data_IF_330061955841
#
_entry.id   IF_330061955841
#
_cell.length_a   1.000
_cell.length_b   1.000
_cell.length_c   1.000
_cell.angle_alpha   90.00
_cell.angle_beta   90.00
_cell.angle_gamma   90.00
#
_symmetry.space_group_name_H-M   'P 1'
#
loop_
_entity.id
_entity.type
_entity.pdbx_description
1 polymer ?
#
# COMPACT_ATOMS: atom_id res chain seq x y z
N UNK A 1 30.24 -21.83 30.56
CA UNK A 1 28.65 -21.80 29.85
C UNK A 1 29.05 -22.05 28.53
N UNK A 2 29.23 -23.59 28.02
CA UNK A 2 28.81 -23.70 26.78
C UNK A 2 28.11 -23.07 25.96
N UNK A 3 28.11 -23.03 24.32
CA UNK A 3 26.89 -22.54 23.27
C UNK A 3 25.31 -22.69 23.94
N UNK A 4 25.54 -24.23 24.29
CA UNK A 4 24.27 -24.91 24.09
C UNK A 4 23.53 -25.05 25.59
N UNK A 5 24.45 -24.69 26.61
CA UNK A 5 23.68 -24.25 27.93
C UNK A 5 23.18 -22.73 27.99
N UNK A 6 23.90 -21.92 27.24
CA UNK A 6 23.90 -20.18 27.01
C UNK A 6 22.13 -20.22 26.45
N UNK A 7 22.08 -21.64 25.27
CA UNK A 7 20.54 -20.84 24.51
C UNK A 7 19.47 -21.59 25.43
N UNK A 8 19.72 -22.75 26.24
CA UNK A 8 18.53 -23.35 26.97
C UNK A 8 18.12 -22.54 27.75
N UNK A 9 18.89 -21.47 28.07
CA UNK A 9 18.73 -20.78 29.55
C UNK A 9 18.01 -19.82 29.05
N UNK A 10 18.39 -19.01 27.76
CA UNK A 10 17.96 -17.86 27.02
C UNK A 10 16.53 -18.67 26.66
N UNK A 11 16.30 -19.46 26.48
CA UNK A 11 14.66 -20.14 25.88
C UNK A 11 14.00 -20.06 27.19
N UNK A 12 14.90 -20.56 28.16
CA UNK A 12 13.99 -20.26 29.52
C UNK A 12 13.86 -18.79 30.34
N UNK A 13 14.43 -18.10 30.01
CA UNK A 13 13.99 -16.94 30.43
C UNK A 13 13.19 -15.79 29.57
N UNK A 14 13.09 -16.58 28.21
CA UNK A 14 12.64 -15.75 27.37
C UNK A 14 11.08 -16.39 27.61
N UNK A 15 11.13 -17.72 28.25
CA UNK A 15 9.91 -18.33 28.41
C UNK A 15 8.83 -18.10 30.09
N UNK A 16 9.97 -17.18 31.21
CA UNK A 16 9.59 -16.74 31.77
C UNK A 16 9.90 -16.27 32.61
N UNK A 17 9.02 -14.71 32.62
CA UNK A 17 8.93 -13.69 33.47
C UNK A 17 9.06 -13.06 34.71
N UNK A 18 10.51 -12.67 34.33
CA UNK A 18 10.03 -11.48 35.91
C UNK A 18 11.49 -10.39 34.84
N UNK A 19 11.05 -9.32 34.83
CA UNK A 19 11.37 -8.01 33.83
C UNK A 19 12.70 -7.35 34.77
N UNK A 20 12.72 -8.00 36.13
CA UNK A 20 13.93 -7.44 36.47
C UNK A 20 15.55 -8.35 36.83
N UNK A 21 15.21 -9.62 36.54
CA UNK A 21 16.08 -10.05 36.89
C UNK A 21 16.49 -10.29 35.11
N UNK A 22 16.00 -10.28 34.10
CA UNK A 22 16.77 -10.55 33.14
C UNK A 22 17.36 -9.27 32.36
N UNK A 23 17.11 -7.76 32.94
CA UNK A 23 18.22 -6.90 32.75
C UNK A 23 19.68 -6.61 33.67
N UNK A 24 19.53 -7.94 35.17
CA UNK A 24 20.80 -7.91 35.71
C UNK A 24 21.56 -9.29 35.42
N UNK A 25 21.04 -10.47 34.16
CA UNK A 25 21.70 -11.64 33.66
C UNK A 25 22.06 -11.11 32.28
N UNK A 26 21.30 -10.00 31.68
CA UNK A 26 21.94 -9.52 30.52
C UNK A 26 22.99 -8.61 30.56
N UNK A 27 23.10 -8.01 31.45
CA UNK A 27 24.43 -7.04 32.01
C UNK A 27 25.73 -7.88 32.18
N UNK A 28 25.05 -8.90 32.83
CA UNK A 28 26.62 -9.88 32.99
C UNK A 28 27.19 -11.05 31.90
N UNK A 29 26.54 -11.03 30.84
CA UNK A 29 26.78 -11.38 29.46
C UNK A 29 25.77 -10.68 28.26
N UNK A 30 26.86 -9.94 27.49
CA UNK A 30 26.57 -9.84 26.16
C UNK A 30 25.97 -11.00 25.11
N UNK A 31 26.61 -12.32 25.26
CA UNK A 31 26.04 -12.89 24.50
C UNK A 31 25.30 -14.23 24.73
N UNK A 32 24.81 -13.61 26.09
CA UNK A 32 23.07 -14.35 25.97
C UNK A 32 22.16 -13.11 26.29
N UNK A 33 22.59 -11.65 25.89
CA UNK A 33 21.47 -10.82 25.46
C UNK A 33 21.24 -11.21 24.26
N UNK A 34 22.11 -11.57 23.36
CA UNK A 34 21.76 -11.61 21.60
C UNK A 34 21.16 -13.48 21.37
N UNK A 35 21.76 -14.04 22.40
CA UNK A 35 21.07 -15.68 22.33
C UNK A 35 19.50 -15.46 22.31
N UNK A 36 18.99 -14.57 23.72
CA UNK A 36 17.50 -14.40 24.51
C UNK A 36 16.65 -13.41 23.28
N UNK A 37 17.80 -12.60 22.40
CA UNK A 37 16.62 -12.02 21.34
C UNK A 37 16.26 -12.87 20.43
N UNK A 38 17.31 -13.58 20.20
CA UNK A 38 17.08 -14.73 19.17
C UNK A 38 16.19 -16.00 19.32
N UNK A 39 15.68 -16.16 20.38
CA UNK A 39 14.93 -17.27 21.15
C UNK A 39 13.67 -17.50 20.73
N UNK A 40 13.93 -18.69 19.90
CA UNK A 40 12.43 -19.61 19.10
C UNK A 40 11.60 -19.17 19.92
N UNK A 41 11.33 -19.52 21.44
CA UNK A 41 10.08 -19.67 21.75
C UNK A 41 9.14 -18.38 21.87
N UNK A 42 9.95 -17.17 21.68
CA UNK A 42 9.40 -15.76 21.12
C UNK A 42 8.61 -15.83 20.12
N UNK A 43 8.85 -16.51 18.98
CA UNK A 43 8.38 -16.15 17.65
C UNK A 43 6.80 -16.99 18.24
N UNK A 44 6.51 -17.72 18.52
CA UNK A 44 5.67 -18.82 19.28
C UNK A 44 4.90 -17.76 19.79
N UNK A 45 5.14 -17.01 20.89
CA UNK A 45 4.02 -16.16 21.83
C UNK A 45 4.06 -15.30 21.13
N UNK A 46 4.44 -14.21 20.54
CA UNK A 46 4.48 -13.12 19.91
C UNK A 46 3.35 -13.60 18.46
N UNK A 47 3.01 -14.90 18.34
CA UNK A 47 2.17 -15.12 17.61
C UNK A 47 0.80 -15.29 18.34
N UNK A 48 0.59 -15.85 19.37
CA UNK A 48 -0.64 -16.32 20.43
C UNK A 48 -0.85 -14.83 21.38
N UNK A 49 -0.53 -13.73 20.86
CA UNK A 49 -0.84 -12.37 20.90
C UNK A 49 -0.36 -12.49 22.74
N UNK A 50 0.39 -13.15 23.34
CA UNK A 50 0.92 -13.19 24.81
C UNK A 50 1.81 -11.80 24.68
N UNK A 51 1.96 -11.01 25.82
CA UNK A 51 2.66 -9.51 25.85
C UNK A 51 4.13 -9.90 26.58
N UNK A 52 5.01 -10.26 25.98
CA UNK A 52 6.30 -10.57 26.68
C UNK A 52 7.40 -9.10 25.44
N UNK A 53 7.25 -8.41 26.65
CA UNK A 53 7.29 -6.67 25.41
C UNK A 53 8.93 -6.06 26.16
N UNK A 54 9.74 -6.44 26.28
CA UNK A 54 10.80 -5.33 26.38
C UNK A 54 12.11 -5.83 25.26
N UNK A 55 12.18 -6.95 25.11
CA UNK A 55 13.63 -7.32 24.61
C UNK A 55 13.46 -6.68 22.79
N UNK A 56 14.06 -6.47 22.05
CA UNK A 56 13.33 -5.96 20.56
C UNK A 56 13.14 -7.33 19.98
N UNK A 57 12.38 -7.07 18.32
CA UNK A 57 12.12 -7.77 18.23
C UNK A 57 12.98 -8.67 17.47
N UNK A 58 13.23 -10.20 16.47
CA UNK A 58 14.13 -10.23 15.67
C UNK A 58 13.50 -11.26 14.38
N UNK A 59 14.02 -11.18 13.37
CA UNK A 59 12.89 -11.74 11.89
C UNK A 59 14.23 -11.76 11.32
N UNK A 60 14.00 -12.68 10.92
CA UNK A 60 14.63 -13.14 9.49
C UNK A 60 15.46 -12.35 8.49
N UNK A 61 14.29 -11.41 8.09
CA UNK A 61 14.40 -10.41 6.97
C UNK A 61 15.42 -9.08 7.40
N UNK A 62 14.84 -8.49 8.71
CA UNK A 62 15.41 -7.56 9.18
C UNK A 62 15.99 -7.20 10.45
N UNK A 63 16.72 -9.04 10.80
CA UNK A 63 17.23 -8.84 11.77
C UNK A 63 16.81 -8.41 13.16
N UNK A 64 17.65 -7.98 14.22
CA UNK A 64 16.96 -7.41 14.88
C UNK A 64 16.52 -5.90 15.14
N UNK A 65 15.33 -6.15 15.43
CA UNK A 65 14.55 -4.87 15.37
C UNK A 65 14.11 -4.10 16.81
N UNK A 66 14.43 -2.88 16.63
CA UNK A 66 14.36 -2.06 17.66
C UNK A 66 13.78 -0.84 17.27
N UNK A 67 12.10 -1.13 18.49
CA UNK A 67 10.78 -0.11 18.32
C UNK A 67 11.36 1.05 19.04
N UNK A 68 11.03 1.94 19.08
CA UNK A 68 11.02 3.41 19.73
C UNK A 68 10.07 3.94 19.39
N UNK A 69 8.57 4.24 20.29
CA UNK A 69 7.62 4.98 20.53
C UNK A 69 7.83 6.25 21.01
N UNK A 70 7.49 7.15 20.56
CA UNK A 70 7.41 8.44 21.45
C UNK A 70 5.96 9.30 21.00
N UNK A 71 5.41 9.33 22.58
CA UNK A 71 4.28 10.17 22.37
C UNK A 71 4.41 11.36 23.96
N UNK A 72 3.19 12.13 23.81
CA UNK A 72 2.91 13.04 25.02
C UNK A 72 3.73 12.49 25.93
N UNK A 73 3.35 11.53 26.35
CA UNK A 73 3.91 10.80 27.99
C UNK A 73 5.11 10.61 27.90
N UNK A 74 6.26 10.20 26.57
CA UNK A 74 7.70 9.97 26.83
C UNK A 74 7.45 8.97 25.98
N UNK A 75 8.68 7.98 26.01
CA UNK A 75 9.16 7.19 24.99
C UNK A 75 9.37 5.81 25.53
N UNK A 76 8.51 5.03 24.54
CA UNK A 76 8.27 3.43 24.87
C UNK A 76 9.25 2.85 24.14
N UNK A 77 10.29 1.99 24.24
CA UNK A 77 10.79 0.88 23.94
C UNK A 77 11.06 -0.50 23.45
N UNK A 78 10.58 -0.94 22.30
CA UNK A 78 10.21 -2.51 22.35
C UNK A 78 9.18 -2.92 23.02
N UNK A 79 7.80 -2.21 22.87
CA UNK A 79 6.88 -2.05 23.88
C UNK A 79 6.71 -2.71 25.52
N UNK A 80 8.24 -2.09 25.36
CA UNK A 80 8.31 -1.95 27.43
C UNK A 80 6.89 -0.74 27.72
N UNK A 81 6.42 -1.15 28.81
CA UNK A 81 5.07 -0.98 29.31
C UNK A 81 5.15 0.06 29.90
N UNK A 82 6.97 0.56 30.76
CA UNK A 82 7.29 1.95 31.46
C UNK A 82 7.94 3.22 30.28
N UNK A 83 7.56 3.68 30.31
CA UNK A 83 8.12 5.07 29.95
C UNK A 83 9.94 4.98 30.74
N UNK A 84 10.59 5.61 28.89
CA UNK A 84 12.28 5.32 29.54
C UNK A 84 12.82 7.07 28.57
N UNK A 85 13.88 7.42 29.34
CA UNK A 85 14.29 8.76 28.99
C UNK A 85 15.05 8.02 27.95
N UNK A 86 15.46 9.42 27.23
CA UNK A 86 15.94 9.33 25.63
C UNK A 86 17.34 8.62 25.79
N UNK A 87 18.41 8.92 26.61
CA UNK A 87 19.00 8.46 27.04
C UNK A 87 19.57 6.89 26.96
N UNK A 88 18.80 6.55 27.79
CA UNK A 88 18.35 4.89 27.51
C UNK A 88 18.22 4.31 26.55
N UNK A 89 17.26 4.80 25.57
CA UNK A 89 17.03 4.54 23.81
C UNK A 89 18.29 4.49 23.33
N UNK A 90 19.29 5.41 23.05
CA UNK A 90 20.46 5.46 22.70
C UNK A 90 21.61 4.95 22.90
N UNK A 91 21.35 4.79 24.32
CA UNK A 91 22.52 3.28 25.20
C UNK A 91 21.69 1.93 24.44
N UNK A 92 20.96 1.83 24.17
CA UNK A 92 20.01 0.35 23.94
C UNK A 92 20.42 0.05 22.56
N UNK A 93 20.17 1.38 21.56
CA UNK A 93 20.22 0.73 20.08
C UNK A 93 21.39 1.06 20.19
N UNK A 94 22.49 1.68 20.79
CA UNK A 94 24.16 1.50 20.53
C UNK A 94 24.41 0.18 21.04
N UNK A 95 24.21 -0.61 21.85
CA UNK A 95 24.60 -1.63 22.56
C UNK A 95 24.10 -2.63 21.33
N UNK A 96 23.01 -2.63 21.02
CA UNK A 96 22.19 -3.58 19.31
C UNK A 96 23.46 -3.54 18.51
N UNK A 97 23.75 -2.48 18.02
CA UNK A 97 24.79 -2.32 16.98
C UNK A 97 25.98 -3.45 17.45
N UNK A 98 26.54 -3.05 18.74
CA UNK A 98 27.25 -3.59 18.85
C UNK A 98 27.39 -4.73 18.94
N UNK A 99 26.64 -5.60 18.94
CA UNK A 99 26.12 -7.33 19.34
C UNK A 99 25.58 -8.01 18.37
N UNK A 100 24.71 -7.18 17.22
CA UNK A 100 24.63 -7.61 15.65
C UNK A 100 24.77 -7.43 14.59
N UNK A 101 25.71 -5.89 14.96
CA UNK A 101 26.11 -5.41 13.45
C UNK A 101 25.48 -4.68 12.73
N UNK A 102 25.58 -3.30 12.35
CA UNK A 102 24.77 -2.24 11.75
C UNK A 102 23.96 -3.01 10.71
N UNK A 103 24.15 -3.95 10.06
CA UNK A 103 23.63 -4.51 8.79
C UNK A 103 22.25 -5.61 9.12
N UNK A 104 22.30 -5.79 10.59
CA UNK A 104 21.35 -6.78 11.36
C UNK A 104 20.24 -6.43 12.52
N UNK A 105 20.83 -4.48 12.66
CA UNK A 105 19.85 -3.79 12.97
C UNK A 105 19.07 -2.51 12.43
N UNK A 106 17.58 -3.34 12.74
CA UNK A 106 16.63 -2.38 12.06
C UNK A 106 16.17 -1.35 12.77
N UNK A 107 16.32 -0.15 13.02
CA UNK A 107 15.79 1.13 14.26
C UNK A 107 14.49 1.53 13.44
N UNK A 108 13.62 1.50 14.36
CA UNK A 108 12.18 1.85 13.72
C UNK A 108 11.57 2.88 14.41
N UNK A 109 11.14 4.18 14.19
CA UNK A 109 10.69 4.89 15.11
C UNK A 109 9.35 5.41 14.86
N UNK A 110 8.77 5.89 15.58
CA UNK A 110 7.35 6.48 15.71
C UNK A 110 7.01 7.41 16.81
N UNK A 111 7.05 8.71 15.98
CA UNK A 111 6.47 10.05 16.44
C UNK A 111 5.44 10.72 15.88
N UNK A 112 4.54 10.81 16.80
CA UNK A 112 3.01 10.86 16.23
C UNK A 112 3.34 12.45 16.85
N UNK A 113 3.97 12.73 17.67
CA UNK A 113 3.68 14.34 18.83
C UNK A 113 4.73 14.86 18.06
N UNK A 114 6.14 14.45 17.45
CA UNK A 114 7.01 15.42 17.29
C UNK A 114 8.11 16.25 18.20
N UNK A 115 8.01 15.54 19.52
CA UNK A 115 8.13 16.08 20.66
C UNK A 115 10.01 16.02 20.89
N UNK A 116 10.05 14.98 20.11
CA UNK A 116 12.14 14.36 20.49
C UNK A 116 12.90 13.59 20.12
N UNK A 117 12.13 13.68 18.58
CA UNK A 117 12.66 12.69 17.61
C UNK A 117 14.58 14.16 17.16
N UNK A 118 14.00 15.36 16.60
CA UNK A 118 15.13 15.96 16.97
C UNK A 118 16.10 16.00 17.59
N UNK A 119 16.23 15.74 19.04
CA UNK A 119 16.78 15.18 19.87
C UNK A 119 17.77 14.08 19.76
N UNK A 120 16.53 13.29 20.18
CA UNK A 120 17.03 11.61 19.30
C UNK A 120 18.32 11.42 18.34
N UNK A 121 17.43 12.34 16.90
CA UNK A 121 18.71 12.21 16.08
C UNK A 121 20.10 12.83 15.88
N UNK A 122 19.53 14.06 16.94
CA UNK A 122 20.96 14.67 17.38
C UNK A 122 22.32 13.91 18.09
N UNK A 123 21.12 13.01 19.17
CA UNK A 123 22.24 12.32 19.91
C UNK A 123 23.24 10.92 19.03
N UNK A 124 22.95 10.64 18.06
CA UNK A 124 23.03 10.36 17.04
C UNK A 124 24.22 10.06 15.97
N UNK A 125 24.34 11.43 15.80
CA UNK A 125 25.22 12.04 15.24
C UNK A 125 26.60 11.73 15.87
N UNK A 126 27.79 11.20 14.44
CA UNK A 126 28.68 10.93 14.38
C UNK A 126 28.43 9.11 15.01
N UNK A 127 27.79 8.87 15.05
CA UNK A 127 27.71 7.15 15.28
C UNK A 127 27.39 6.04 13.86
N UNK A 128 27.61 5.14 14.26
CA UNK A 128 27.13 4.25 12.80
C UNK A 128 25.73 3.77 12.90
N UNK A 129 24.62 4.43 14.12
CA UNK A 129 23.11 4.40 14.00
C UNK A 129 22.94 4.65 12.74
N UNK A 130 21.78 3.84 12.46
CA UNK A 130 20.96 4.36 11.17
C UNK A 130 19.54 3.80 11.02
N UNK A 131 18.35 4.72 11.06
CA UNK A 131 16.80 4.13 10.88
C UNK A 131 16.68 4.15 9.75
N UNK A 132 15.87 2.51 10.47
CA UNK A 132 15.29 2.23 8.69
C UNK A 132 13.76 2.77 8.40
N UNK A 133 13.55 2.76 9.46
CA UNK A 133 11.90 3.15 9.09
C UNK A 133 11.42 4.04 10.27
N UNK A 134 10.97 5.30 9.82
CA UNK A 134 10.60 6.58 10.41
C UNK A 134 8.74 7.13 10.25
N UNK A 135 8.32 7.07 11.25
CA UNK A 135 6.94 7.54 11.23
C UNK A 135 6.65 8.98 11.78
N UNK A 136 6.51 10.46 10.85
CA UNK A 136 6.17 10.97 12.48
C UNK A 136 5.25 11.98 11.35
N UNK A 137 4.72 13.19 12.91
CA UNK A 137 3.99 14.43 12.15
C UNK A 137 4.91 15.22 11.80
N UNK A 138 4.05 16.82 11.52
CA UNK A 138 4.44 17.96 11.46
C UNK A 138 6.08 18.98 10.93
N UNK A 139 6.96 18.02 11.97
CA UNK A 139 7.89 18.86 12.14
C UNK A 139 8.86 18.58 11.37
N UNK A 140 8.74 17.42 11.35
CA UNK A 140 10.10 16.67 10.69
C UNK A 140 10.68 17.22 9.56
N UNK A 141 10.81 17.80 8.78
CA UNK A 141 10.85 18.54 7.81
C UNK A 141 11.55 20.24 8.41
N UNK A 142 10.67 20.71 9.60
CA UNK A 142 11.08 22.02 10.22
C UNK A 142 12.58 21.14 10.67
N UNK A 143 12.48 20.53 11.24
CA UNK A 143 13.91 19.62 12.56
C UNK A 143 15.00 19.49 11.34
N UNK A 144 14.52 18.64 10.34
CA UNK A 144 16.05 18.32 9.05
C UNK A 144 16.48 20.04 9.00
N UNK A 145 15.27 20.94 8.16
CA UNK A 145 16.05 22.11 7.87
C UNK A 145 16.48 22.99 8.75
N UNK A 146 16.09 23.13 10.56
CA UNK A 146 17.08 23.70 11.06
C UNK A 146 18.10 23.34 11.56
N UNK A 147 18.35 21.62 11.75
CA UNK A 147 19.55 20.85 11.72
C UNK A 147 20.18 21.65 10.60
N UNK A 148 20.28 21.47 9.32
CA UNK A 148 20.91 21.54 8.19
C UNK A 148 21.53 23.27 8.41
N UNK A 149 20.89 24.10 8.83
CA UNK A 149 20.94 25.43 9.24
C UNK A 149 22.23 25.51 10.12
N UNK A 150 22.20 24.80 11.58
CA UNK A 150 22.89 25.04 12.27
C UNK A 150 23.95 23.52 12.14
N UNK A 151 24.30 23.13 11.40
CA UNK A 151 25.48 22.03 11.58
C UNK A 151 26.18 22.01 9.73
N UNK A 152 25.48 22.87 9.39
CA UNK A 152 25.84 22.08 7.29
C UNK A 152 25.73 21.09 6.48
N UNK A 153 25.41 19.84 7.76
CA UNK A 153 25.33 18.88 7.39
C UNK A 153 23.64 17.99 7.88
N UNK A 154 23.20 17.01 7.27
CA UNK A 154 21.88 16.26 7.75
C UNK A 154 22.27 14.85 8.57
N UNK A 155 21.06 14.92 9.08
CA UNK A 155 21.36 13.41 10.34
C UNK A 155 21.93 12.19 9.53
N UNK A 156 22.80 12.21 9.86
CA UNK A 156 23.50 10.84 9.27
C UNK A 156 22.97 9.41 9.43
N UNK A 157 22.08 9.58 10.86
CA UNK A 157 20.84 8.39 11.09
C UNK A 157 20.49 8.43 10.23
N UNK A 158 19.89 9.30 9.06
CA UNK A 158 19.00 9.08 8.20
C UNK A 158 19.45 8.70 6.64
N UNK A 159 20.43 8.15 6.51
CA UNK A 159 20.95 8.05 5.13
C UNK A 159 20.81 6.51 5.13
N UNK A 160 20.34 5.52 6.51
CA UNK A 160 19.50 4.42 6.43
C UNK A 160 18.20 3.79 6.15
N UNK A 161 17.50 5.37 5.90
CA UNK A 161 16.16 5.09 5.68
C UNK A 161 15.57 4.45 4.54
N UNK A 162 14.68 3.24 4.97
CA UNK A 162 14.02 3.10 3.66
C UNK A 162 12.90 2.81 3.80
N UNK A 163 12.40 3.38 4.76
CA UNK A 163 10.54 3.60 4.95
C UNK A 163 10.34 4.94 5.84
N UNK A 164 9.41 5.65 5.02
CA UNK A 164 9.08 6.75 5.72
C UNK A 164 7.06 7.50 5.51
N UNK A 165 7.33 7.92 6.86
CA UNK A 165 5.53 7.73 6.64
C UNK A 165 5.26 9.27 7.13
N UNK A 166 5.12 10.17 6.88
CA UNK A 166 4.57 11.55 7.09
C UNK A 166 3.13 11.72 7.31
N UNK A 167 2.74 12.03 8.86
CA UNK A 167 1.44 11.82 9.16
C UNK A 167 0.93 13.13 8.77
N UNK A 168 -0.36 13.43 8.30
CA UNK A 168 -1.22 14.18 8.24
C UNK A 168 -1.11 15.52 9.18
N UNK A 169 -1.11 16.98 8.78
CA UNK A 169 -0.53 18.23 9.16
C UNK A 169 -1.82 19.06 9.05
N UNK A 170 -2.79 19.46 10.36
CA UNK A 170 -3.65 20.46 9.78
C UNK A 170 -2.78 22.15 9.55
N UNK A 171 -1.48 22.29 10.12
CA UNK A 171 -0.98 23.79 10.17
C UNK A 171 0.24 24.32 9.37
N UNK A 172 0.59 23.12 8.73
CA UNK A 172 1.71 23.45 7.91
C UNK A 172 1.53 22.67 6.21
N UNK A 173 2.48 23.19 5.43
CA UNK A 173 2.22 22.98 4.46
C UNK A 173 3.37 21.87 4.20
N UNK A 174 3.14 20.64 3.75
CA UNK A 174 3.82 19.62 3.71
C UNK A 174 4.67 19.75 2.95
N UNK A 175 6.06 19.63 4.00
CA UNK A 175 7.36 19.68 2.92
C UNK A 175 7.80 18.35 3.38
N UNK A 176 7.96 17.80 2.13
CA UNK A 176 8.92 16.41 2.08
C UNK A 176 10.24 16.04 1.49
N UNK A 177 11.07 17.90 1.85
CA UNK A 177 12.40 17.83 1.92
C UNK A 177 13.16 16.73 2.55
N UNK A 178 13.31 16.17 3.46
CA UNK A 178 13.75 14.98 4.81
C UNK A 178 13.83 14.24 3.57
N UNK A 179 13.18 13.81 2.71
CA UNK A 179 13.09 12.76 1.78
C UNK A 179 14.60 12.82 0.34
N UNK A 180 15.09 14.36 0.39
CA UNK A 180 16.34 14.39 -0.25
C UNK A 180 17.43 13.89 0.56
N UNK A 181 17.56 13.47 1.68
CA UNK A 181 18.35 13.26 2.67
C UNK A 181 18.13 11.84 3.11
N UNK A 182 17.28 10.77 2.35
CA UNK A 182 17.43 9.13 2.22
C UNK A 182 17.35 9.25 1.05
N UNK A 183 18.48 8.43 0.67
CA UNK A 183 19.20 8.43 -0.85
C UNK A 183 18.64 6.50 -1.06
N UNK A 184 18.39 6.21 -0.03
CA UNK A 184 17.89 4.34 0.14
C UNK A 184 16.85 4.19 0.42
N UNK A 185 15.91 5.05 0.47
CA UNK A 185 13.86 5.40 0.50
C UNK A 185 13.64 4.52 -0.72
N UNK A 186 12.85 3.35 -0.45
CA UNK A 186 12.12 2.40 -0.89
C UNK A 186 10.97 2.62 -0.99
N UNK A 187 9.84 3.14 0.48
CA UNK A 187 8.74 3.75 0.22
C UNK A 187 8.56 5.13 1.14
N UNK A 188 7.63 5.56 0.30
CA UNK A 188 7.62 7.15 1.12
C UNK A 188 6.07 7.51 1.39
N UNK A 189 5.27 7.11 2.48
CA UNK A 189 3.77 7.65 2.48
C UNK A 189 3.34 9.42 2.97
N UNK A 190 2.83 9.87 2.18
CA UNK A 190 2.03 11.15 2.66
C UNK A 190 0.75 11.77 2.51
N UNK A 191 0.29 10.82 2.54
CA UNK A 191 -0.81 10.85 2.36
C UNK A 191 -1.91 11.67 3.47
N UNK A 192 -2.67 12.80 2.81
CA UNK A 192 -3.52 13.80 3.67
C UNK A 192 -2.36 15.23 4.10
N UNK A 193 -1.02 14.90 3.46
CA UNK A 193 -0.26 15.96 4.05
C UNK A 193 -0.50 17.17 2.40
N UNK A 194 -0.54 18.38 2.74
CA UNK A 194 -0.45 19.59 1.85
C UNK A 194 1.10 19.82 1.29
N UNK A 195 1.56 18.71 0.95
CA UNK A 195 2.47 18.69 -0.52
C UNK A 195 2.01 19.09 -1.70
N UNK A 196 2.61 20.01 -2.48
CA UNK A 196 2.68 20.71 -3.28
C UNK A 196 3.69 20.46 -3.88
N UNK A 197 5.32 20.40 -4.12
CA UNK A 197 6.23 20.31 -4.74
C UNK A 197 7.03 18.70 -4.17
N UNK A 198 7.42 18.07 -5.32
CA UNK A 198 8.17 16.90 -5.24
C UNK A 198 9.41 16.71 -5.40
N UNK A 199 9.99 18.03 -5.62
CA UNK A 199 11.11 18.23 -6.09
C UNK A 199 12.39 17.36 -5.72
N UNK A 200 12.34 17.45 -4.48
CA UNK A 200 13.11 16.40 -3.49
C UNK A 200 13.27 14.80 -3.62
N UNK A 201 12.05 14.37 -4.56
CA UNK A 201 12.25 13.22 -4.49
C UNK A 201 12.95 12.39 -6.19
N UNK A 202 13.31 13.58 -7.27
CA UNK A 202 13.95 13.85 -7.94
C UNK A 202 15.35 12.46 -7.87
N UNK A 203 15.84 12.79 -7.04
CA UNK A 203 17.65 12.00 -6.61
C UNK A 203 17.45 10.17 -6.22
N UNK A 204 15.73 10.05 -6.02
CA UNK A 204 15.67 8.59 -5.08
C UNK A 204 15.64 7.67 -6.20
N UNK A 205 16.66 6.66 -6.27
CA UNK A 205 16.69 5.96 -7.81
C UNK A 205 16.16 4.51 -6.60
N UNK A 206 16.25 4.52 -5.92
CA UNK A 206 15.40 3.07 -4.87
C UNK A 206 13.82 3.21 -4.65
N UNK A 207 13.66 4.18 -4.67
CA UNK A 207 12.18 4.29 -4.22
C UNK A 207 11.01 3.66 -5.08
N UNK A 208 10.55 2.68 -4.58
CA UNK A 208 9.19 1.35 -5.40
C UNK A 208 8.03 1.85 -5.24
N UNK A 209 7.74 2.85 -3.83
CA UNK A 209 5.91 2.49 -3.41
C UNK A 209 5.90 3.88 -2.88
N UNK A 210 5.03 5.03 -3.17
CA UNK A 210 4.78 6.44 -3.17
C UNK A 210 3.37 6.40 -3.03
N UNK A 211 2.95 6.84 -1.52
CA UNK A 211 1.73 7.29 -1.74
C UNK A 211 1.36 8.59 -1.30
N UNK A 212 0.66 9.52 -2.25
CA UNK A 212 0.65 10.84 -2.53
C UNK A 212 -0.54 11.57 -2.09
N UNK A 213 -1.97 9.77 -1.72
CA UNK A 213 -3.42 10.09 -1.41
C UNK A 213 -3.77 11.80 -0.99
N UNK A 214 -4.65 12.05 -1.41
CA UNK A 214 -4.77 13.62 -0.81
C UNK A 214 -4.09 14.50 -0.79
N UNK A 215 -3.27 14.96 -1.43
CA UNK A 215 -2.19 15.73 -1.56
C UNK A 215 -2.38 16.91 -2.94
N UNK A 216 -1.63 18.58 -2.84
CA UNK A 216 -2.26 18.83 -3.66
C UNK A 216 -1.21 19.56 -4.63
N UNK A 217 -0.68 18.41 -4.91
CA UNK A 217 0.46 18.17 -6.07
C UNK A 217 -0.21 18.36 -7.33
N UNK A 218 0.52 18.80 -8.26
CA UNK A 218 -0.16 19.75 -9.56
C UNK A 218 0.57 18.74 -10.89
N UNK A 219 0.14 18.65 -12.57
CA UNK A 219 0.39 18.07 -12.95
C UNK A 219 1.81 18.07 -13.14
N UNK A 220 2.60 19.13 -13.30
CA UNK A 220 4.01 19.12 -13.44
C UNK A 220 4.64 18.40 -12.75
N UNK A 221 4.31 18.28 -11.62
CA UNK A 221 5.14 16.96 -10.76
C UNK A 221 5.43 15.73 -10.68
N UNK A 222 4.03 15.48 -11.72
CA UNK A 222 4.50 13.84 -12.14
C UNK A 222 5.10 13.50 -13.27
N UNK A 223 6.06 14.77 -13.89
CA UNK A 223 7.51 14.53 -14.51
C UNK A 223 8.38 13.80 -13.72
N UNK A 224 8.61 14.43 -12.13
CA UNK A 224 9.74 14.00 -11.13
C UNK A 224 9.73 12.43 -10.91
N UNK A 225 8.07 11.98 -11.17
CA UNK A 225 7.60 10.66 -10.72
C UNK A 225 8.16 10.02 -11.88
N UNK A 226 7.73 10.52 -13.23
CA UNK A 226 7.67 9.30 -14.21
C UNK A 226 9.53 9.21 -14.58
N UNK A 227 10.30 9.46 -13.86
CA UNK A 227 12.05 9.84 -14.35
C UNK A 227 12.42 8.77 -13.42
N UNK A 228 11.67 8.33 -12.20
CA UNK A 228 11.95 7.42 -11.37
C UNK A 228 12.19 5.69 -11.81
N UNK A 229 13.46 5.23 -11.56
CA UNK A 229 13.84 4.37 -12.29
C UNK A 229 13.00 3.08 -11.67
N UNK A 230 12.86 2.86 -10.64
CA UNK A 230 11.99 1.61 -9.32
C UNK A 230 10.22 1.62 -9.23
N UNK A 231 9.90 2.86 -9.74
CA UNK A 231 9.05 3.21 -8.68
C UNK A 231 7.83 2.11 -9.49
N UNK A 232 6.97 1.28 -8.86
CA UNK A 232 6.32 0.77 -9.34
C UNK A 232 4.93 0.34 -8.57
N UNK A 233 4.50 1.52 -7.53
CA UNK A 233 3.45 1.57 -7.05
C UNK A 233 3.18 3.36 -6.79
N UNK A 234 2.18 3.76 -7.43
CA UNK A 234 1.71 5.23 -7.23
C UNK A 234 0.50 5.37 -6.66
N UNK A 235 0.39 6.01 -5.47
CA UNK A 235 -0.92 6.14 -5.35
C UNK A 235 -1.16 7.87 -5.16
N UNK A 236 -2.00 8.52 -5.60
CA UNK A 236 -2.48 10.02 -6.25
C UNK A 236 -4.22 10.15 -5.90
N UNK A 237 -4.66 9.46 -5.24
CA UNK A 237 -5.94 9.42 -5.30
C UNK A 237 -6.43 10.33 -4.08
N UNK A 238 -7.93 11.45 -4.55
CA UNK A 238 -8.14 12.14 -4.09
C UNK A 238 -7.16 13.75 -4.27
N UNK A 239 -6.72 14.11 -5.19
CA UNK A 239 -6.07 14.81 -5.36
C UNK A 239 -6.32 15.84 -6.04
N UNK A 240 -7.11 17.07 -5.97
CA UNK A 240 -7.62 17.96 -6.59
C UNK A 240 -6.91 18.96 -7.74
N UNK A 241 -5.93 18.78 -7.74
CA UNK A 241 -5.00 19.82 -8.79
C UNK A 241 -4.39 19.34 -9.96
N UNK A 242 -4.68 17.44 -9.51
CA UNK A 242 -4.55 16.65 -10.36
C UNK A 242 -5.14 16.77 -12.16
N UNK A 243 -4.94 17.43 -13.30
CA UNK A 243 -6.15 17.24 -14.54
C UNK A 243 -5.52 16.16 -15.62
N UNK A 244 -4.35 15.96 -15.24
CA UNK A 244 -3.60 15.03 -16.20
C UNK A 244 -2.90 14.23 -15.80
N UNK A 245 -2.62 12.53 -15.86
CA UNK A 245 -1.47 11.79 -15.89
C UNK A 245 -0.77 11.01 -16.90
N UNK A 246 -0.45 12.26 -18.07
CA UNK A 246 0.35 12.54 -19.18
C UNK A 246 1.78 12.20 -19.06
N UNK A 247 1.89 12.92 -17.76
CA UNK A 247 3.36 12.64 -17.55
C UNK A 247 4.07 11.15 -17.16
N UNK A 248 3.52 10.39 -16.72
CA UNK A 248 3.26 9.50 -16.17
C UNK A 248 3.59 8.02 -17.49
N UNK A 249 3.18 8.65 -18.71
CA UNK A 249 3.51 7.64 -19.67
C UNK A 249 4.94 7.01 -20.00
N UNK A 250 5.93 8.45 -19.29
CA UNK A 250 7.24 7.91 -19.36
C UNK A 250 7.48 6.79 -18.00
N UNK A 251 7.06 6.70 -17.07
CA UNK A 251 7.50 5.59 -16.32
C UNK A 251 8.00 4.24 -16.59
N UNK A 252 9.23 3.83 -16.12
CA UNK A 252 9.84 2.83 -16.89
C UNK A 252 9.17 1.29 -16.23
N UNK A 253 8.97 1.81 -14.85
CA UNK A 253 8.94 0.59 -13.68
C UNK A 253 7.23 0.46 -13.49
N UNK A 254 6.49 1.67 -13.57
CA UNK A 254 5.02 1.67 -12.98
C UNK A 254 4.22 0.27 -13.40
N UNK A 255 3.86 -0.41 -12.06
CA UNK A 255 2.96 -1.79 -12.09
C UNK A 255 1.63 -1.26 -11.43
N UNK A 256 1.82 -0.24 -10.42
CA UNK A 256 0.55 -0.28 -9.98
C UNK A 256 0.13 1.23 -9.97
N UNK A 257 -1.06 1.86 -10.43
CA UNK A 257 -1.47 3.16 -10.08
C UNK A 257 -2.89 3.17 -9.52
N UNK A 258 -3.15 4.02 -8.89
CA UNK A 258 -4.44 4.93 -7.44
C UNK A 258 -4.25 5.98 -7.90
N UNK A 259 -5.39 6.62 -8.46
CA UNK A 259 -6.04 7.68 -8.94
C UNK A 259 -7.09 8.07 -9.01
N UNK A 260 -7.80 7.65 -8.15
CA UNK A 260 -9.02 7.04 -7.75
C UNK A 260 -9.64 8.77 -7.15
N UNK A 261 -11.10 9.24 -7.28
CA UNK A 261 -11.55 10.08 -6.61
C UNK A 261 -11.09 11.87 -6.87
N UNK A 262 -9.83 11.78 -8.14
CA UNK A 262 -9.73 13.09 -8.56
C UNK A 262 -10.08 13.88 -9.46
N UNK A 263 -11.08 14.59 -8.97
CA UNK A 263 -12.02 15.52 -9.33
C UNK A 263 -11.95 16.12 -10.48
N UNK A 264 -10.76 16.26 -11.08
CA UNK A 264 -10.37 17.44 -11.75
C UNK A 264 -9.44 16.67 -12.69
N UNK A 265 -9.42 15.50 -12.72
CA UNK A 265 -8.66 14.60 -13.86
C UNK A 265 -9.73 13.96 -15.16
N UNK A 266 -8.95 14.32 -16.22
CA UNK A 266 -9.75 14.50 -17.46
C UNK A 266 -8.99 13.51 -18.54
N UNK A 267 -7.41 14.07 -18.33
CA UNK A 267 -6.82 13.46 -19.89
C UNK A 267 -5.97 12.24 -18.58
N UNK A 268 -5.91 11.02 -19.46
CA UNK A 268 -5.57 9.56 -19.16
C UNK A 268 -5.04 9.06 -20.06
N UNK A 269 -5.05 9.00 -21.68
CA UNK A 269 -4.90 8.17 -22.86
C UNK A 269 -3.83 7.77 -22.62
N UNK A 270 -2.64 8.81 -22.32
CA UNK A 270 -1.02 8.24 -22.48
C UNK A 270 -0.51 6.86 -21.49
N UNK A 271 -1.57 6.97 -20.60
CA UNK A 271 -1.33 5.66 -19.55
C UNK A 271 -1.62 4.53 -20.59
N UNK A 272 -1.86 4.32 -21.71
CA UNK A 272 -2.33 3.28 -22.48
C UNK A 272 -1.11 2.94 -23.12
N UNK A 273 -0.21 3.55 -23.20
CA UNK A 273 1.44 3.26 -23.51
C UNK A 273 1.98 2.88 -22.79
N UNK A 274 1.95 2.82 -21.38
CA UNK A 274 2.79 2.25 -20.36
C UNK A 274 2.35 0.34 -20.25
N UNK A 275 3.63 -0.13 -20.59
CA UNK A 275 3.56 -1.46 -21.11
C UNK A 275 3.59 -2.36 -19.72
N UNK A 276 4.25 -1.50 -18.60
CA UNK A 276 4.48 -2.08 -17.53
C UNK A 276 3.40 -2.10 -16.43
N UNK A 277 2.19 -1.11 -16.47
CA UNK A 277 0.83 -0.84 -15.79
C UNK A 277 0.01 -2.41 -16.21
N UNK A 278 -0.36 -2.52 -14.58
CA UNK A 278 -0.55 -4.05 -14.65
C UNK A 278 -2.23 -3.89 -13.69
N UNK A 279 -2.14 -2.72 -12.89
CA UNK A 279 -3.46 -2.16 -11.59
C UNK A 279 -3.34 -0.89 -12.06
N UNK A 280 -4.55 -0.72 -12.64
CA UNK A 280 -5.38 0.67 -12.44
C UNK A 280 -6.31 1.05 -11.71
N UNK A 281 -6.41 2.19 -11.10
CA UNK A 281 -7.29 2.63 -10.16
C UNK A 281 -7.65 3.65 -10.48
N UNK A 282 -8.91 4.26 -11.40
CA UNK A 282 -9.33 5.46 -11.69
C UNK A 282 -10.53 5.81 -11.35
N UNK A 283 -11.47 5.58 -10.14
CA UNK A 283 -12.85 5.25 -9.92
C UNK A 283 -13.22 6.79 -9.34
N UNK A 284 -14.34 7.29 -9.48
CA UNK A 284 -14.81 8.90 -9.40
C UNK A 284 -14.17 9.81 -9.43
N UNK A 285 -13.27 9.69 -11.11
CA UNK A 285 -12.83 10.92 -11.64
C UNK A 285 -13.83 11.00 -12.83
N UNK A 286 -14.01 12.39 -13.06
CA UNK A 286 -14.60 12.79 -14.30
C UNK A 286 -13.99 12.88 -15.24
N UNK A 287 -13.71 11.19 -16.42
CA UNK A 287 -12.74 11.52 -17.40
C UNK A 287 -13.93 11.44 -18.30
N UNK A 288 -13.36 12.33 -19.28
CA UNK A 288 -14.18 12.00 -20.91
C UNK A 288 -13.96 11.08 -21.27
N UNK A 289 -15.43 10.37 -21.96
CA UNK A 289 -15.55 9.38 -22.18
C UNK A 289 -14.68 8.53 -23.74
N UNK A 290 -14.07 9.84 -24.47
CA UNK A 290 -13.07 9.43 -25.75
C UNK A 290 -11.81 9.30 -24.85
N UNK A 291 -11.67 10.36 -23.96
CA UNK A 291 -10.07 10.03 -23.13
C UNK A 291 -9.99 8.55 -22.75
N UNK A 292 -10.65 8.17 -22.00
CA UNK A 292 -11.30 6.77 -21.54
C UNK A 292 -10.98 5.70 -22.58
N UNK A 293 -11.82 5.47 -23.47
CA UNK A 293 -11.64 5.08 -24.81
C UNK A 293 -10.78 4.76 -25.36
N UNK A 294 -9.80 6.06 -25.34
CA UNK A 294 -8.30 6.37 -25.83
C UNK A 294 -6.92 5.66 -24.73
N UNK A 295 -7.39 5.60 -23.88
CA UNK A 295 -6.74 5.15 -23.30
C UNK A 295 -6.54 3.77 -22.56
N UNK A 296 -8.13 2.39 -22.89
CA UNK A 296 -8.27 1.83 -23.32
C UNK A 296 -7.52 1.19 -24.33
N UNK A 297 -7.74 1.89 -25.93
CA UNK A 297 -6.96 1.74 -27.23
C UNK A 297 -5.71 1.48 -26.68
N UNK A 298 -4.81 1.53 -26.11
CA UNK A 298 -3.56 1.82 -26.13
C UNK A 298 -2.80 0.55 -26.49
N UNK A 299 -2.14 0.24 -27.21
CA UNK A 299 -1.19 -0.72 -27.72
C UNK A 299 -0.33 -1.56 -27.18
N UNK A 300 -0.46 -0.93 -25.98
CA UNK A 300 1.22 -1.31 -25.07
C UNK A 300 0.26 -1.78 -24.15
N UNK A 301 -1.22 -1.69 -23.55
CA UNK A 301 -1.52 -1.72 -22.25
C UNK A 301 -1.83 -3.03 -21.85
N UNK A 302 -1.60 -3.76 -20.78
CA UNK A 302 -1.04 -5.05 -20.09
C UNK A 302 -2.43 -4.87 -19.03
N UNK A 303 -3.38 -4.82 -18.74
CA UNK A 303 -3.87 -4.58 -17.58
C UNK A 303 -4.39 -5.84 -17.09
N UNK A 304 -4.05 -6.49 -15.60
CA UNK A 304 -4.78 -7.32 -15.46
C UNK A 304 -6.01 -7.16 -14.18
N UNK A 305 -5.72 -5.56 -13.25
CA UNK A 305 -6.59 -5.32 -12.46
C UNK A 305 -7.27 -3.95 -13.02
N UNK A 306 -8.32 -3.83 -13.42
CA UNK A 306 -9.37 -2.54 -13.34
C UNK A 306 -10.48 -2.30 -12.36
N UNK A 307 -10.15 -1.16 -11.85
CA UNK A 307 -11.24 -0.26 -11.11
C UNK A 307 -11.57 0.93 -11.17
N UNK A 308 -12.89 0.99 -12.09
CA UNK A 308 -13.14 2.35 -12.53
C UNK A 308 -14.78 2.23 -11.66
N UNK A 309 -14.82 1.96 -10.73
CA UNK A 309 -15.92 2.81 -10.14
C UNK A 309 -16.89 4.10 -10.43
N UNK A 310 -17.66 4.22 -9.75
CA UNK A 310 -18.91 5.53 -9.97
C UNK A 310 -18.35 6.47 -11.64
N UNK A 311 -18.00 5.64 -12.64
CA UNK A 311 -17.45 6.41 -13.54
C UNK A 311 -18.69 6.55 -14.70
N UNK A 312 -18.58 7.37 -15.84
CA UNK A 312 -19.24 7.51 -17.20
C UNK A 312 -18.47 6.66 -18.02
N UNK A 313 -19.15 5.72 -18.66
CA UNK A 313 -18.79 5.00 -19.79
C UNK A 313 -19.00 5.38 -21.44
N UNK A 314 -17.72 5.68 -22.02
CA UNK A 314 -18.64 6.26 -23.70
C UNK A 314 -19.83 5.30 -24.59
N UNK A 315 -20.90 6.34 -25.00
CA UNK A 315 -21.99 5.45 -25.64
C UNK A 315 -21.43 4.64 -26.65
N UNK A 316 -20.60 5.31 -27.83
CA UNK A 316 -19.69 4.33 -28.45
C UNK A 316 -19.08 3.57 -28.23
N UNK A 317 -19.05 2.35 -28.97
CA UNK A 317 -17.68 1.50 -29.40
C UNK A 317 -16.57 2.45 -29.85
N UNK A 318 -15.51 2.14 -28.59
CA UNK A 318 -14.25 2.51 -29.11
C UNK A 318 -14.04 2.03 -30.11
N UNK A 319 -13.70 2.55 -31.49
CA UNK A 319 -13.61 2.18 -32.93
C UNK A 319 -12.73 0.99 -33.31
N UNK A 320 -11.55 0.87 -32.28
CA UNK A 320 -10.30 -0.66 -32.17
C UNK A 320 -10.72 -1.53 -31.05
N UNK A 321 -12.03 -1.31 -29.95
CA UNK A 321 -12.33 -2.73 -29.53
C UNK A 321 -12.89 -3.65 -30.23
N UNK A 322 -12.85 -3.57 -31.12
CA UNK A 322 -13.24 -4.40 -32.30
C UNK A 322 -12.27 -5.19 -32.38
N UNK A 323 -10.89 -5.02 -32.67
CA UNK A 323 -10.03 -5.30 -33.70
C UNK A 323 -8.07 -5.87 -33.16
N UNK A 324 -8.75 -5.44 -31.36
CA UNK A 324 -7.75 -5.81 -31.11
C UNK A 324 -7.87 -5.56 -29.11
N UNK A 325 -8.54 -7.10 -28.25
CA UNK A 325 -8.48 -6.88 -27.39
C UNK A 325 -7.92 -6.59 -26.24
N UNK A 326 -7.81 -5.05 -25.98
CA UNK A 326 -7.28 -4.70 -25.13
C UNK A 326 -7.41 -5.32 -23.43
N UNK A 327 -8.64 -5.58 -23.24
CA UNK A 327 -8.78 -6.08 -21.79
C UNK A 327 -8.85 -7.74 -21.74
N UNK A 328 -8.21 -8.07 -23.03
CA UNK A 328 -7.55 -9.38 -23.09
C UNK A 328 -6.95 -10.29 -22.06
N UNK A 329 -5.83 -9.53 -21.32
CA UNK A 329 -5.61 -9.69 -20.43
C UNK A 329 -6.01 -9.46 -18.79
N UNK A 330 -7.24 -8.57 -18.89
CA UNK A 330 -7.77 -8.16 -17.62
C UNK A 330 -8.62 -9.75 -16.72
N UNK A 331 -7.96 -9.94 -15.93
CA UNK A 331 -8.30 -11.12 -15.06
C UNK A 331 -9.61 -10.58 -13.80
N UNK A 332 -9.23 -9.20 -13.63
CA UNK A 332 -10.20 -8.99 -12.57
C UNK A 332 -11.19 -7.21 -12.66
N UNK A 333 -11.89 -7.17 -12.97
CA UNK A 333 -12.80 -5.76 -13.34
C UNK A 333 -14.05 -5.67 -12.54
N UNK A 334 -13.48 -4.12 -11.72
CA UNK A 334 -14.56 -3.50 -10.85
C UNK A 334 -14.86 -2.33 -11.77
N UNK A 335 -16.72 -2.29 -12.21
CA UNK A 335 -17.43 -1.61 -13.13
C UNK A 335 -18.57 -1.60 -11.79
N UNK A 336 -18.34 -1.25 -10.46
CA UNK A 336 -19.36 -0.64 -9.98
C UNK A 336 -19.82 1.04 -10.00
N UNK A 337 -21.21 0.93 -9.64
CA UNK A 337 -22.27 2.25 -9.74
C UNK A 337 -21.73 2.96 -11.32
N UNK A 338 -21.26 1.97 -12.50
CA UNK A 338 -20.94 3.01 -13.41
C UNK A 338 -22.41 3.24 -14.31
N UNK A 339 -22.10 4.22 -15.30
CA UNK A 339 -23.05 4.58 -16.72
C UNK A 339 -22.48 3.62 -17.28
N UNK A 340 -22.73 2.53 -17.94
CA UNK A 340 -22.40 1.97 -18.82
C UNK A 340 -23.94 1.64 -20.02
N UNK A 341 -23.55 2.11 -21.02
CA UNK A 341 -24.82 2.42 -22.18
C UNK A 341 -24.83 1.41 -23.05
N UNK A 342 -23.78 0.27 -23.42
CA UNK A 342 -23.89 -0.78 -23.77
C UNK A 342 -22.50 -1.24 -22.88
N UNK A 343 -22.80 -3.55 -23.18
CA UNK A 343 -21.45 -4.17 -22.79
C UNK A 343 -20.60 -4.56 -23.84
N UNK A 344 -20.91 -4.28 -25.37
CA UNK A 344 -20.04 -5.24 -26.17
C UNK A 344 -18.37 -5.18 -26.37
N UNK A 345 -18.29 -4.13 -26.23
CA UNK A 345 -16.56 -4.11 -25.62
C UNK A 345 -16.53 -4.60 -24.80
N UNK A 346 -17.14 -5.20 -23.42
CA UNK A 346 -16.32 -6.12 -22.88
C UNK A 346 -15.99 -7.50 -23.53
N UNK A 347 -17.03 -8.24 -24.63
CA UNK A 347 -16.51 -9.37 -25.19
C UNK A 347 -15.28 -9.55 -25.49
N UNK A 348 -13.96 -8.84 -25.95
CA UNK A 348 -13.05 -8.84 -26.12
C UNK A 348 -12.14 -9.13 -24.84
N UNK A 349 -12.80 -9.41 -23.35
CA UNK A 349 -12.00 -9.58 -22.39
C UNK A 349 -12.17 -11.22 -21.93
N UNK A 350 -11.63 -11.67 -22.97
CA UNK A 350 -11.66 -13.68 -22.77
C UNK A 350 -10.87 -13.85 -21.26
N UNK A 351 -10.07 -13.15 -20.78
CA UNK A 351 -9.34 -14.07 -19.37
C UNK A 351 -10.00 -13.50 -17.92
N UNK A 352 -10.96 -12.85 -18.12
CA UNK A 352 -12.13 -12.27 -17.08
C UNK A 352 -12.42 -13.48 -16.27
N UNK A 353 -11.55 -13.33 -14.96
CA UNK A 353 -11.92 -14.24 -13.90
C UNK A 353 -13.34 -13.93 -12.57
N UNK A 354 -13.18 -12.47 -12.59
CA UNK A 354 -13.92 -11.81 -11.37
C UNK A 354 -14.25 -10.09 -12.44
N UNK A 355 -15.73 -10.16 -12.15
CA UNK A 355 -16.51 -9.46 -12.79
C UNK A 355 -17.08 -8.67 -11.94
N UNK A 356 -17.08 -7.41 -11.34
CA UNK A 356 -18.84 -6.24 -10.73
C UNK A 356 -18.83 -5.37 -11.39
N UNK A 357 -20.11 -5.60 -11.56
CA UNK A 357 -20.93 -4.84 -12.09
C UNK A 357 -22.14 -3.79 -10.95
N UNK A 358 -22.23 -3.89 -9.74
CA UNK A 358 -23.29 -3.81 -8.89
C UNK A 358 -23.47 -2.24 -8.79
N UNK A 359 -24.83 -1.72 -8.70
CA UNK A 359 -25.56 -0.15 -8.88
C UNK A 359 -25.54 -0.14 -10.06
N UNK A 360 -25.39 -0.68 -11.06
CA UNK A 360 -25.32 -0.67 -12.73
C UNK A 360 -26.69 -0.76 -13.58
N UNK A 361 -27.11 -0.59 -14.87
CA UNK A 361 -28.09 -0.16 -15.36
C UNK A 361 -28.48 -1.31 -16.57
N UNK A 362 -27.67 -2.50 -16.44
CA UNK A 362 -27.36 -3.98 -16.86
C UNK A 362 -28.96 -4.72 -17.18
N UNK A 363 -28.62 -4.91 -17.92
CA UNK A 363 -30.01 -6.31 -18.29
C UNK A 363 -29.67 -7.55 -18.28
N UNK A 364 -30.65 -8.50 -18.33
CA UNK A 364 -30.70 -9.63 -18.63
C UNK A 364 -30.07 -10.39 -19.81
N UNK A 365 -30.02 -9.50 -20.85
CA UNK A 365 -29.69 -9.56 -22.40
C UNK A 365 -28.52 -9.35 -22.22
N UNK A 366 -27.59 -8.12 -21.78
CA UNK A 366 -26.80 -7.13 -21.89
C UNK A 366 -25.61 -8.59 -21.09
N UNK A 367 -25.96 -9.87 -20.16
CA UNK A 367 -25.39 -10.20 -19.17
C UNK A 367 -24.98 -11.73 -20.43
N UNK A 368 -26.31 -11.93 -20.89
CA UNK A 368 -26.25 -13.23 -21.67
C UNK A 368 -25.29 -13.11 -23.04
N UNK A 369 -25.50 -11.99 -23.59
CA UNK A 369 -24.17 -11.28 -24.55
C UNK A 369 -22.97 -11.60 -23.98
N UNK A 370 -22.79 -11.46 -22.71
CA UNK A 370 -21.46 -11.23 -22.26
C UNK A 370 -20.67 -12.59 -22.01
N UNK A 371 -21.58 -12.87 -21.19
CA UNK A 371 -21.20 -14.49 -20.78
C UNK A 371 -20.74 -15.66 -21.86
N UNK A 372 -20.83 -15.97 -23.12
CA UNK A 372 -20.40 -16.74 -24.15
C UNK A 372 -18.77 -16.49 -24.22
N UNK A 373 -18.39 -14.95 -23.76
CA UNK A 373 -17.04 -14.42 -24.34
C UNK A 373 -16.25 -14.58 -23.12
N UNK A 374 -16.64 -15.08 -21.64
CA UNK A 374 -15.98 -15.08 -20.66
C UNK A 374 -15.91 -16.50 -19.98
N UNK A 375 -15.03 -17.65 -20.81
CA UNK A 375 -15.01 -18.63 -20.27
C UNK A 375 -14.36 -18.89 -18.64
N UNK A 376 -13.62 -18.19 -18.46
CA UNK A 376 -12.89 -18.00 -17.49
C UNK A 376 -13.32 -17.43 -15.52
N UNK A 377 -14.73 -16.92 -16.02
CA UNK A 377 -15.54 -15.66 -14.96
C UNK A 377 -15.59 -17.10 -14.03
N UNK A 378 -15.00 -16.52 -12.81
CA UNK A 378 -15.33 -17.66 -11.53
C UNK A 378 -16.30 -16.82 -10.48
N UNK A 379 -16.18 -15.35 -10.59
CA UNK A 379 -17.31 -14.47 -9.58
C UNK A 379 -17.45 -13.23 -10.52
N UNK A 380 -19.04 -13.56 -10.41
CA UNK A 380 -19.70 -12.21 -11.04
C UNK A 380 -20.71 -11.63 -10.20
N UNK A 381 -20.69 -10.28 -9.94
CA UNK A 381 -21.41 -9.00 -8.85
C UNK A 381 -22.28 -8.55 -9.75
N UNK A 382 -23.82 -8.84 -9.51
CA UNK A 382 -24.77 -8.22 -10.04
C UNK A 382 -25.69 -7.43 -8.70
N UNK A 383 -24.91 -7.10 -7.97
CA UNK A 383 -26.07 -6.30 -6.79
C UNK A 383 -26.56 -5.19 -7.36
N UNK A 384 -28.06 -4.81 -6.39
CA UNK A 384 -28.17 -3.37 -6.53
C UNK A 384 -28.50 -3.28 -8.13
N UNK A 385 -29.06 -4.24 -9.22
CA UNK A 385 -29.16 -3.58 -10.35
C UNK A 385 -30.66 -3.09 -11.02
N UNK A 386 -31.16 -2.34 -10.88
CA UNK A 386 -32.46 -1.94 -11.01
C UNK A 386 -33.57 -2.40 -12.29
N UNK A 387 -32.51 -2.94 -13.69
CA UNK A 387 -33.34 -3.40 -14.69
C UNK A 387 -32.97 -4.74 -14.88
N UNK A 388 -32.30 -5.43 -13.84
CA UNK A 388 -32.01 -6.92 -14.03
C UNK A 388 -33.31 -7.78 -13.42
N UNK A 389 -33.70 -8.28 -14.73
CA UNK A 389 -34.97 -9.23 -14.45
C UNK A 389 -34.58 -10.84 -14.67
N UNK A 390 -33.99 -11.38 -14.20
CA UNK A 390 -32.97 -12.77 -14.42
C UNK A 390 -33.44 -14.07 -13.80
N UNK A 391 -33.56 -15.14 -14.40
CA UNK A 391 -33.72 -16.38 -13.73
C UNK A 391 -32.48 -16.80 -14.09
N UNK A 392 -31.31 -16.41 -14.03
CA UNK A 392 -29.87 -17.08 -13.55
C UNK A 392 -29.68 -17.87 -15.02
N UNK A 393 -30.39 -18.26 -16.36
CA UNK A 393 -30.42 -19.58 -17.41
C UNK A 393 -28.91 -19.48 -17.68
N UNK A 394 -28.32 -18.19 -18.05
CA UNK A 394 -26.76 -18.22 -18.54
C UNK A 394 -25.62 -18.83 -17.44
N UNK A 395 -25.92 -19.08 -16.00
CA UNK A 395 -25.16 -20.02 -15.29
C UNK A 395 -25.04 -21.23 -15.70
N UNK A 396 -25.87 -21.89 -16.97
CA UNK A 396 -25.77 -23.60 -17.20
C UNK A 396 -24.73 -23.02 -17.91
N UNK A 397 -24.28 -22.13 -19.07
CA UNK A 397 -22.96 -22.09 -20.02
C UNK A 397 -21.69 -21.75 -19.47
N UNK A 398 -21.55 -21.47 -18.00
CA UNK A 398 -20.39 -21.04 -16.95
C UNK A 398 -20.13 -22.43 -16.56
N UNK A 399 -18.96 -23.12 -16.80
CA UNK A 399 -18.52 -24.21 -15.73
C UNK A 399 -17.53 -24.24 -14.93
N UNK A 400 -17.13 -23.00 -14.99
CA UNK A 400 -15.78 -22.22 -13.87
C UNK A 400 -16.41 -21.21 -13.05
N UNK A 401 -17.82 -20.86 -12.97
CA UNK A 401 -18.42 -19.91 -11.97
C UNK A 401 -18.94 -20.58 -10.64
N UNK A 402 -17.99 -19.82 -9.63
CA UNK A 402 -17.99 -20.12 -8.26
C UNK A 402 -18.70 -19.44 -7.40
N UNK A 403 -19.15 -18.31 -7.65
CA UNK A 403 -19.47 -17.22 -6.20
C UNK A 403 -20.60 -16.29 -7.45
N UNK A 404 -21.38 -16.03 -6.96
CA UNK A 404 -22.48 -15.33 -7.79
C UNK A 404 -23.26 -13.95 -7.02
N UNK A 405 -23.02 -13.21 -6.89
CA UNK A 405 -23.55 -12.27 -6.01
C UNK A 405 -25.04 -11.20 -6.84
N UNK A 406 -26.16 -11.48 -6.43
CA UNK A 406 -27.69 -10.65 -6.88
C UNK A 406 -28.41 -10.35 -5.93
N UNK A 407 -29.54 -9.63 -6.09
CA UNK A 407 -29.85 -8.69 -5.74
C UNK A 407 -31.43 -9.59 -5.79
N UNK A 408 -32.16 -9.63 -4.25
CA UNK A 408 -33.64 -10.34 -4.54
C UNK A 408 -34.51 -9.79 -5.12
N UNK A 409 -34.29 -8.06 -5.34
CA UNK A 409 -35.66 -7.50 -6.36
C UNK A 409 -35.47 -7.93 -7.72
N UNK A 410 -33.75 -8.38 -8.06
CA UNK A 410 -33.41 -9.05 -9.76
C UNK A 410 -33.72 -10.43 -9.84
N UNK A 411 -34.47 -11.26 -9.05
CA UNK A 411 -35.17 -12.63 -9.78
C UNK A 411 -36.64 -12.57 -9.08
N UNK A 412 -37.16 -13.70 -9.96
CA UNK A 412 -38.50 -13.75 -9.43
C UNK A 412 -39.22 -14.12 -7.97
N UNK A 413 -40.70 -13.60 -7.68
CA UNK A 413 -41.01 -13.83 -6.47
C UNK A 413 -40.67 -15.25 -6.38
N UNK A 414 -40.61 -16.29 -6.81
CA UNK A 414 -40.64 -17.78 -7.06
C UNK A 414 -39.68 -18.38 -7.60
N UNK A 415 -38.97 -19.05 -7.43
CA UNK A 415 -37.18 -18.96 -8.22
C UNK A 415 -37.30 -20.36 -7.17
N UNK A 416 -37.71 -21.51 -7.46
CA UNK A 416 -37.16 -23.01 -6.82
C UNK A 416 -35.99 -23.30 -6.79
N UNK A 417 -35.56 -23.10 -8.00
CA UNK A 417 -34.22 -23.86 -8.85
C UNK A 417 -33.03 -22.81 -8.01
N UNK A 418 -33.31 -21.55 -7.05
CA UNK A 418 -32.04 -21.15 -6.58
C UNK A 418 -31.49 -22.14 -5.47
N UNK A 419 -32.08 -23.04 -4.85
CA UNK A 419 -32.22 -23.95 -4.13
C UNK A 419 -31.10 -24.83 -4.61
N UNK A 420 -31.08 -25.62 -6.00
CA UNK A 420 -30.09 -26.14 -6.69
C UNK A 420 -28.44 -25.31 -6.66
N UNK A 421 -29.02 -24.35 -7.20
CA UNK A 421 -27.66 -23.18 -7.98
C UNK A 421 -26.95 -23.44 -6.31
N UNK A 422 -27.71 -23.02 -5.17
CA UNK A 422 -27.16 -22.53 -3.68
C UNK A 422 -26.02 -23.99 -3.47
N UNK A 423 -26.66 -25.39 -3.43
CA UNK A 423 -25.78 -26.22 -3.71
C UNK A 423 -24.77 -26.64 -4.34
N UNK A 424 -24.56 -26.08 -5.79
CA UNK A 424 -23.86 -26.34 -7.00
C UNK A 424 -22.69 -25.12 -6.67
N UNK A 425 -23.28 -23.79 -6.06
CA UNK A 425 -21.73 -22.78 -6.09
C UNK A 425 -22.78 -21.82 -5.49
N UNK A 426 -21.47 -20.86 -4.67
CA UNK A 426 -21.66 -20.06 -3.95
C UNK A 426 -22.84 -18.59 -4.25
N UNK A 427 -23.87 -18.54 -3.88
CA UNK A 427 -25.04 -17.88 -4.38
C UNK A 427 -25.39 -16.73 -3.18
N UNK A 428 -24.42 -15.93 -3.52
CA UNK A 428 -25.41 -14.52 -1.98
C UNK A 428 -26.70 -13.62 -2.61
N UNK A 429 -27.67 -13.73 -2.22
CA UNK A 429 -28.83 -12.83 -1.86
C UNK A 429 -28.32 -11.78 -1.30
N UNK A 430 -28.41 -10.72 -1.83
CA UNK A 430 -28.27 -9.04 -0.97
C UNK A 430 -29.50 -8.90 -0.99
#
# INVERSE_FOLDING_TARGET
MNAHGNEAVAECIAANHPSGVVWAWCAASPAFFSAAIRASARVVRTAAGERAHYLPRHSDSEGCVCAVRVDRAGIVLNDFTRRVPAWLVTWHVKLLYRLFGADRVAVHITDPDSLVVGALLSSWEGTSITVAALTSRHRLGACVSAHRRRTGATFSALGGLRRLVLLPSQCETGSIAVAEHAPLLRRLTASACRVESLAPLGRLCHLHELDLAQTLIRDGELRILAALPRLATLTVSSCPHLSTLEPLAKAAALRVLRAAECERLVRVAALGTVATLQSVDLSGSVLLPAEFASFLSGPALRLRLGVFEHMRWPRDDPPLLQAAPVLSTATHLRLCYCVLPNLRWLCGARSVEQLFLDHTKVTAADVATLVPHMPFLSALSLSHCERLNTNLDFTHSMSLLASITISRSSLPAVFPELAALQLAMTVTVV
#
